data_IF_288010549220
#
_entry.id   IF_288010549220
#
_cell.length_a   1.000
_cell.length_b   1.000
_cell.length_c   1.000
_cell.angle_alpha   90.00
_cell.angle_beta   90.00
_cell.angle_gamma   90.00
#
_symmetry.space_group_name_H-M   'P 1'
#
loop_
_entity.id
_entity.type
_entity.pdbx_description
1 polymer ?
#
# COMPACT_ATOMS: atom_id res chain seq x y z
N UNK A 1 6.13 16.45 -13.46
CA UNK A 1 6.72 15.41 -13.93
C UNK A 1 6.03 14.29 -14.14
N UNK A 2 6.43 13.44 -15.38
CA UNK A 2 4.88 12.15 -15.91
C UNK A 2 5.23 10.64 -15.07
N UNK A 3 4.81 10.66 -14.68
CA UNK A 3 3.91 9.27 -13.49
C UNK A 3 4.74 8.36 -14.89
N UNK A 4 5.83 7.38 -14.54
CA UNK A 4 6.55 6.74 -15.52
C UNK A 4 4.95 5.45 -15.52
N UNK A 5 4.73 5.17 -16.32
CA UNK A 5 3.56 4.54 -16.33
C UNK A 5 4.30 2.88 -16.40
N UNK A 6 3.58 2.44 -15.21
CA UNK A 6 3.85 1.18 -14.67
C UNK A 6 4.14 -0.06 -16.44
N UNK A 7 5.87 -0.25 -16.18
CA UNK A 7 5.52 -0.86 -17.32
C UNK A 7 4.54 -2.69 -17.30
N UNK A 8 3.84 -2.52 -18.34
CA UNK A 8 3.08 -3.54 -18.52
C UNK A 8 3.40 -4.54 -17.84
N UNK A 9 2.88 -5.55 -16.91
CA UNK A 9 3.22 -6.71 -16.14
C UNK A 9 2.93 -7.96 -17.64
N UNK A 10 3.88 -8.69 -17.56
CA UNK A 10 3.79 -9.19 -19.11
C UNK A 10 3.37 -10.94 -18.75
N UNK A 11 1.82 -11.00 -18.85
CA UNK A 11 1.49 -12.20 -18.86
C UNK A 11 1.99 -13.37 -19.92
N UNK A 12 2.56 -14.08 -19.13
CA UNK A 12 3.02 -15.65 -19.61
C UNK A 12 2.20 -16.68 -19.63
N UNK A 13 2.30 -17.64 -20.18
CA UNK A 13 1.81 -19.07 -20.33
C UNK A 13 2.06 -19.96 -19.13
N UNK A 14 3.13 -19.30 -18.05
CA UNK A 14 3.38 -19.83 -16.80
C UNK A 14 2.98 -18.80 -15.61
N UNK A 15 2.24 -17.88 -15.79
CA UNK A 15 1.29 -16.98 -15.11
C UNK A 15 0.53 -17.42 -14.11
N UNK A 16 0.50 -17.81 -13.09
CA UNK A 16 -0.58 -18.01 -12.01
C UNK A 16 -1.22 -16.79 -11.24
N UNK A 17 -2.12 -17.30 -10.37
CA UNK A 17 -2.34 -16.52 -9.83
C UNK A 17 -2.73 -16.97 -8.62
N UNK A 18 -2.11 -15.79 -7.30
CA UNK A 18 -2.01 -16.14 -6.22
C UNK A 18 -2.45 -14.89 -5.06
N UNK A 19 -3.36 -15.83 -3.95
CA UNK A 19 -3.86 -14.46 -3.03
C UNK A 19 -3.08 -14.57 -2.25
N UNK A 20 -2.69 -13.35 -1.96
CA UNK A 20 -2.10 -12.31 -0.80
C UNK A 20 -2.33 -11.84 0.58
N UNK A 21 -2.52 -12.17 1.64
CA UNK A 21 -3.33 -11.51 2.18
C UNK A 21 -2.47 -10.40 2.97
N UNK A 22 -3.35 -9.45 2.76
CA UNK A 22 -2.78 -7.35 2.91
C UNK A 22 -3.67 -6.76 3.88
N UNK A 23 -2.90 -5.99 4.71
CA UNK A 23 -3.99 -5.21 5.70
C UNK A 23 -4.53 -3.93 4.74
N UNK A 24 -5.55 -3.33 4.52
CA UNK A 24 -6.71 -2.74 3.94
C UNK A 24 -7.44 -1.77 5.25
N UNK A 25 -7.11 -0.28 4.67
CA UNK A 25 -7.70 0.96 5.53
C UNK A 25 -8.98 1.38 4.45
N UNK A 26 -9.89 0.63 5.03
CA UNK A 26 -10.76 0.62 4.01
C UNK A 26 -11.59 2.22 3.94
N UNK A 27 -12.01 2.92 3.39
CA UNK A 27 -13.28 3.53 3.34
C UNK A 27 -14.63 3.47 4.30
N UNK A 28 -14.58 2.24 3.67
CA UNK A 28 -16.49 1.37 4.03
C UNK A 28 -16.11 0.46 4.95
N UNK A 29 -15.16 -0.19 5.26
CA UNK A 29 -15.12 -1.55 6.26
C UNK A 29 -13.72 -1.13 7.48
N UNK A 30 -13.13 -0.24 7.32
CA UNK A 30 -12.50 0.05 8.77
C UNK A 30 -11.04 -0.35 8.06
N UNK A 31 -10.84 -0.64 9.50
CA UNK A 31 -9.13 -1.69 9.31
C UNK A 31 -9.72 -3.14 9.00
N UNK A 32 -8.87 -3.76 7.95
CA UNK A 32 -9.41 -5.72 7.75
C UNK A 32 -8.26 -5.97 6.78
N UNK A 33 -8.05 -7.60 7.12
CA UNK A 33 -7.56 -8.45 5.88
C UNK A 33 -8.10 -8.59 5.11
N UNK A 34 -7.46 -8.25 3.70
CA UNK A 34 -8.05 -9.00 2.86
C UNK A 34 -6.87 -9.72 1.69
N UNK A 35 -7.49 -10.80 1.01
CA UNK A 35 -6.72 -11.22 0.13
C UNK A 35 -6.77 -10.50 -1.47
N UNK A 36 -5.58 -10.02 -1.52
CA UNK A 36 -5.26 -9.66 -2.55
C UNK A 36 -4.40 -10.40 -4.23
N UNK A 37 -5.70 -10.89 -4.75
CA UNK A 37 -4.98 -11.26 -6.58
C UNK A 37 -3.41 -10.92 -6.89
N UNK A 38 -2.91 -11.83 -6.77
CA UNK A 38 -1.29 -11.61 -7.33
C UNK A 38 -1.11 -12.13 -8.26
N UNK A 39 -0.91 -11.54 -9.90
CA UNK A 39 -0.27 -12.78 -10.64
C UNK A 39 0.95 -12.75 -10.72
N UNK A 40 1.86 -13.78 -10.63
CA UNK A 40 3.34 -14.20 -10.52
C UNK A 40 3.81 -15.05 -11.83
N UNK A 41 4.67 -14.42 -12.29
CA UNK A 41 5.14 -15.33 -13.23
C UNK A 41 6.26 -15.92 -13.27
N UNK A 42 6.90 -16.18 -12.13
CA UNK A 42 8.38 -16.21 -11.66
C UNK A 42 9.34 -15.29 -11.91
N UNK A 43 9.42 -14.03 -12.40
CA UNK A 43 9.81 -13.15 -12.31
C UNK A 43 9.16 -11.76 -11.96
N UNK A 44 8.42 -11.61 -11.56
CA UNK A 44 7.64 -10.61 -11.19
C UNK A 44 6.31 -10.84 -10.57
N UNK A 45 6.03 -10.05 -9.67
CA UNK A 45 4.71 -10.04 -9.19
C UNK A 45 3.65 -8.89 -9.58
N UNK A 46 2.46 -8.81 -9.58
CA UNK A 46 1.57 -8.02 -9.51
C UNK A 46 0.19 -7.82 -8.98
N UNK A 47 0.53 -7.24 -7.63
CA UNK A 47 -1.07 -7.28 -7.19
C UNK A 47 -2.02 -6.59 -7.53
N UNK A 48 -3.31 -6.98 -7.94
CA UNK A 48 -4.40 -6.34 -8.38
C UNK A 48 -5.06 -5.94 -7.09
N UNK A 49 -4.78 -4.64 -6.94
CA UNK A 49 -4.97 -3.61 -5.36
C UNK A 49 -6.57 -2.92 -6.20
N UNK A 50 -7.13 -2.77 -7.29
CA UNK A 50 -7.81 -2.45 -8.07
C UNK A 50 -9.07 -2.89 -7.27
N UNK A 51 -9.59 -3.64 -6.91
CA UNK A 51 -10.90 -4.23 -6.19
C UNK A 51 -10.77 -4.11 -4.48
N UNK A 52 -9.62 -3.95 -3.96
CA UNK A 52 -10.06 -3.43 -3.15
C UNK A 52 -9.16 -1.80 -2.58
N UNK A 53 -9.73 -1.03 -3.76
CA UNK A 53 -9.16 0.23 -3.18
C UNK A 53 -10.37 1.07 -4.30
N UNK A 54 -11.33 2.46 -3.63
CA UNK A 54 -12.49 2.90 -3.90
C UNK A 54 -12.50 3.46 -5.09
N UNK A 55 -13.35 4.13 -5.65
CA UNK A 55 -13.69 5.11 -7.09
C UNK A 55 -12.66 5.03 -8.27
N UNK A 56 -12.75 3.61 -8.75
CA UNK A 56 -12.24 2.85 -9.43
C UNK A 56 -12.27 4.22 -11.14
N UNK A 57 -13.68 4.72 -10.50
CA UNK A 57 -14.41 5.86 -11.91
C UNK A 57 -13.54 7.08 -11.39
N UNK A 58 -13.47 7.52 -10.05
CA UNK A 58 -13.05 8.66 -9.80
C UNK A 58 -11.18 8.96 -9.78
N UNK A 59 -10.89 7.85 -9.66
CA UNK A 59 -9.27 7.79 -9.61
C UNK A 59 -8.47 6.38 -10.43
N UNK A 60 -8.57 6.66 -11.99
CA UNK A 60 -8.31 5.09 -12.39
C UNK A 60 -7.00 4.67 -12.19
N UNK A 61 -5.89 5.51 -12.01
CA UNK A 61 -4.41 5.01 -11.63
C UNK A 61 -4.31 4.96 -9.82
N UNK A 62 -4.22 4.14 -9.85
CA UNK A 62 -3.46 3.77 -8.24
C UNK A 62 -2.20 3.95 -8.37
N UNK A 63 -1.80 4.88 -7.42
CA UNK A 63 -0.19 5.54 -6.39
C UNK A 63 0.47 4.16 -5.93
N UNK A 64 1.21 4.06 -5.53
CA UNK A 64 2.03 2.74 -5.65
C UNK A 64 3.38 3.49 -4.71
N UNK A 65 3.89 2.95 -3.74
CA UNK A 65 4.84 3.32 -2.84
C UNK A 65 5.89 2.22 -1.83
N UNK A 66 6.82 2.46 -2.09
CA UNK A 66 8.05 1.41 -1.00
C UNK A 66 8.14 2.44 0.30
N UNK A 67 8.09 1.40 1.55
CA UNK A 67 8.32 2.06 2.60
C UNK A 67 8.73 0.88 3.11
N UNK A 68 10.02 1.16 4.14
CA UNK A 68 10.96 0.17 4.90
C UNK A 68 10.53 1.18 6.28
N UNK A 69 10.72 0.20 7.00
CA UNK A 69 10.59 0.97 8.60
C UNK A 69 12.30 -0.56 8.85
N UNK A 70 12.97 0.96 9.80
CA UNK A 70 13.98 0.39 10.08
C UNK A 70 13.74 0.06 11.66
N UNK A 71 13.81 -1.23 12.68
CA UNK A 71 13.78 -1.18 14.08
C UNK A 71 14.97 -2.41 14.90
N UNK A 72 15.62 -1.72 15.71
CA UNK A 72 17.48 -2.27 15.62
C UNK A 72 18.16 -2.68 14.47
N UNK A 73 18.41 -3.93 14.40
CA UNK A 73 19.29 -4.52 13.50
C UNK A 73 18.62 -4.80 12.37
N UNK A 74 17.05 -4.79 12.16
CA UNK A 74 16.02 -5.58 11.50
C UNK A 74 15.28 -4.29 10.42
N UNK A 75 15.01 -4.50 9.39
CA UNK A 75 14.15 -4.13 9.06
C UNK A 75 12.96 -4.99 7.95
N UNK A 76 12.23 -3.41 7.69
CA UNK A 76 10.39 -4.68 7.25
C UNK A 76 10.60 -3.60 6.23
N UNK A 77 9.69 -4.03 5.22
CA UNK A 77 9.34 -3.19 3.63
C UNK A 77 8.04 -3.84 3.24
N UNK A 78 7.50 -2.65 3.35
CA UNK A 78 6.13 -2.39 2.47
C UNK A 78 5.81 -1.84 1.44
N UNK A 79 4.77 -2.57 0.84
CA UNK A 79 4.61 -1.63 -0.50
C UNK A 79 3.03 -1.32 -0.19
N UNK A 80 2.72 -0.18 -0.11
CA UNK A 80 1.44 0.79 -0.49
C UNK A 80 1.27 1.39 -1.92
N UNK A 81 -0.38 0.57 -1.69
CA UNK A 81 -0.97 1.15 -2.82
C UNK A 81 -2.26 2.15 -2.36
N UNK A 82 -2.15 3.07 -3.19
CA UNK A 82 -3.23 3.85 -2.65
C UNK A 82 -4.02 4.98 -3.95
N UNK A 83 -5.37 5.55 -3.48
CA UNK A 83 -5.94 6.75 -3.75
C UNK A 83 -6.10 7.64 -3.26
N UNK A 84 -6.35 9.19 -3.44
CA UNK A 84 -5.87 10.06 -3.25
C UNK A 84 -6.84 11.17 -3.73
N UNK A 85 -7.69 11.74 -3.91
CA UNK A 85 -8.76 12.09 -4.84
C UNK A 85 -9.98 13.13 -3.65
N UNK A 86 -10.03 13.81 -3.85
CA UNK A 86 -10.85 15.29 -3.32
C UNK A 86 -12.43 14.61 -3.04
N UNK A 87 -12.68 13.84 -4.18
CA UNK A 87 -14.18 13.59 -4.65
C UNK A 87 -14.27 12.25 -3.95
N UNK A 88 -13.48 11.31 -3.45
CA UNK A 88 -13.13 10.04 -2.30
C UNK A 88 -13.79 10.75 -1.23
N UNK A 89 -14.18 10.08 -0.36
CA UNK A 89 -14.91 9.89 0.78
C UNK A 89 -13.47 9.76 1.82
N UNK A 90 -13.86 10.78 2.38
CA UNK A 90 -12.80 10.10 3.84
C UNK A 90 -12.65 9.52 4.70
N UNK A 91 -11.20 9.26 5.24
CA UNK A 91 -11.04 7.50 6.07
C UNK A 91 -10.80 7.62 7.15
N UNK A 92 -12.20 7.38 7.84
CA UNK A 92 -11.95 7.69 9.03
C UNK A 92 -11.06 6.76 10.01
N UNK A 93 -10.99 5.83 9.53
CA UNK A 93 -9.88 4.45 9.69
C UNK A 93 -8.22 5.29 9.51
N UNK A 94 -8.11 6.41 8.65
CA UNK A 94 -6.90 6.54 8.83
C UNK A 94 -6.63 7.58 9.95
N UNK A 95 -7.61 8.75 10.35
CA UNK A 95 -7.67 9.25 11.26
C UNK A 95 -7.41 8.59 12.81
N UNK A 96 -8.21 8.05 12.80
CA UNK A 96 -8.31 6.96 13.92
C UNK A 96 -6.70 6.23 14.13
N UNK A 97 -6.40 6.00 13.44
CA UNK A 97 -4.23 5.56 13.23
C UNK A 97 -3.54 6.75 13.49
N UNK A 98 -3.64 7.94 12.78
CA UNK A 98 -2.89 8.97 12.59
C UNK A 98 -2.56 10.10 13.41
N UNK A 99 -4.44 10.32 13.26
CA UNK A 99 -4.38 11.68 14.19
C UNK A 99 -5.11 12.26 13.46
N UNK A 100 -6.55 12.99 14.37
CA UNK A 100 -7.92 14.03 13.52
C UNK A 100 -6.97 14.83 12.52
N UNK A 101 -6.12 15.70 13.14
CA UNK A 101 -5.43 16.74 11.93
C UNK A 101 -4.84 15.90 10.48
N UNK A 102 -4.69 14.74 10.22
CA UNK A 102 -4.41 14.39 9.43
C UNK A 102 -5.47 13.78 8.38
N UNK A 103 -6.23 14.35 7.43
CA UNK A 103 -6.93 14.28 6.60
C UNK A 103 -6.58 13.10 5.39
N UNK A 104 -7.22 11.94 4.48
CA UNK A 104 -6.99 10.89 3.83
C UNK A 104 -8.42 10.92 3.41
N UNK A 105 -8.31 10.88 1.62
CA UNK A 105 -9.89 10.61 0.82
C UNK A 105 -9.28 9.56 0.44
N UNK A 106 -9.63 8.20 0.63
CA UNK A 106 -9.72 7.27 -0.08
C UNK A 106 -9.22 5.74 0.69
N UNK A 107 -9.69 4.54 0.18
CA UNK A 107 -8.82 3.39 0.69
C UNK A 107 -7.07 3.05 0.49
N UNK A 108 -6.54 2.72 1.35
CA UNK A 108 -5.20 2.38 1.37
C UNK A 108 -5.01 0.55 1.49
N UNK A 109 -4.35 0.09 0.63
CA UNK A 109 -3.47 -1.06 0.70
C UNK A 109 -2.06 -1.16 1.21
N UNK A 110 -1.83 -1.87 2.01
CA UNK A 110 -0.72 -2.36 2.88
C UNK A 110 -0.11 -3.46 2.64
N UNK A 111 0.52 -4.13 1.84
CA UNK A 111 1.18 -5.64 1.61
C UNK A 111 2.71 -5.24 1.94
N UNK A 112 3.27 -6.69 2.68
CA UNK A 112 4.69 -6.67 3.21
C UNK A 112 5.08 -7.01 1.66
N UNK A 113 6.26 -6.62 1.82
CA UNK A 113 7.61 -7.02 0.80
C UNK A 113 8.30 -8.33 2.08
N UNK A 114 8.54 -9.12 1.09
CA UNK A 114 9.86 -10.41 1.34
C UNK A 114 10.97 -9.80 1.25
N UNK A 115 11.55 -10.37 1.86
CA UNK A 115 13.33 -10.18 1.76
C UNK A 115 14.02 -10.63 0.76
N UNK A 116 14.99 -10.30 0.40
CA UNK A 116 15.55 -10.48 -0.62
C UNK A 116 15.75 -9.58 -1.42
N UNK A 117 16.62 -9.99 -3.10
CA UNK A 117 16.64 -9.17 -4.23
C UNK A 117 15.24 -9.04 -5.00
N UNK A 118 14.67 -9.87 -4.67
CA UNK A 118 13.28 -9.76 -5.38
C UNK A 118 12.24 -9.29 -4.36
N UNK A 119 12.06 -8.46 -4.10
CA UNK A 119 10.85 -7.20 -3.33
C UNK A 119 9.63 -7.72 -3.49
N UNK A 120 9.09 -9.43 -3.76
CA UNK A 120 8.35 -9.66 -3.89
C UNK A 120 7.05 -9.37 -3.02
N UNK A 121 5.69 -9.67 -2.96
CA UNK A 121 4.89 -9.21 -1.91
C UNK A 121 4.41 -10.28 -1.25
N UNK A 122 4.16 -10.26 -0.05
CA UNK A 122 4.30 -11.81 0.75
C UNK A 122 3.26 -12.24 1.35
N UNK A 123 2.54 -12.82 2.20
CA UNK A 123 1.63 -12.57 3.61
C UNK A 123 1.89 -12.03 4.41
N UNK A 124 1.19 -10.78 5.00
CA UNK A 124 0.93 -10.49 6.06
C UNK A 124 0.59 -11.59 7.23
N UNK A 125 1.56 -11.76 8.36
CA UNK A 125 0.86 -12.72 9.54
C UNK A 125 0.94 -11.55 10.72
N UNK A 126 0.04 -12.42 11.63
CA UNK A 126 -0.50 -12.09 12.53
C UNK A 126 -0.44 -10.50 13.53
N UNK A 127 -0.49 -10.31 14.80
CA UNK A 127 -0.84 -9.06 15.24
C UNK A 127 0.95 -8.12 14.97
N UNK A 128 2.44 -9.00 14.89
CA UNK A 128 3.21 -7.63 14.78
C UNK A 128 2.89 -7.07 13.44
N UNK A 129 2.60 -7.81 12.42
CA UNK A 129 2.32 -7.04 10.70
C UNK A 129 1.80 -6.03 10.90
N UNK A 130 0.11 -6.08 11.64
CA UNK A 130 -0.31 -5.34 11.78
C UNK A 130 0.18 -4.16 13.02
N UNK A 131 0.53 -4.32 13.98
CA UNK A 131 1.11 -3.08 13.90
C UNK A 131 2.57 -2.42 13.13
N UNK A 132 3.35 -2.99 12.60
CA UNK A 132 3.96 -2.00 12.04
C UNK A 132 2.98 -1.95 10.45
N UNK A 133 2.42 -2.45 9.93
CA UNK A 133 1.51 -1.83 8.96
C UNK A 133 0.47 -0.29 9.62
N UNK A 134 0.03 -0.44 10.45
CA UNK A 134 0.07 0.82 11.62
C UNK A 134 0.63 1.56 11.58
N UNK A 135 2.16 1.55 11.67
CA UNK A 135 3.28 2.63 11.88
C UNK A 135 3.59 3.00 10.24
N UNK A 136 3.34 1.85 9.44
CA UNK A 136 3.60 2.68 7.95
C UNK A 136 2.94 3.38 7.62
N UNK A 137 1.61 3.06 7.81
CA UNK A 137 0.23 3.89 7.59
C UNK A 137 0.32 5.32 8.28
N UNK A 138 0.59 5.72 8.97
CA UNK A 138 1.26 6.54 10.29
C UNK A 138 2.64 7.92 9.75
N UNK A 139 3.45 6.83 9.20
CA UNK A 139 4.57 7.71 8.82
C UNK A 139 4.52 7.79 7.27
N UNK A 140 3.75 7.51 6.52
CA UNK A 140 3.46 7.85 5.07
C UNK A 140 2.55 8.92 5.14
N UNK A 141 1.49 8.85 5.98
CA UNK A 141 0.30 10.21 5.98
C UNK A 141 1.16 11.14 6.25
N UNK A 142 1.63 11.26 7.27
CA UNK A 142 2.53 12.43 8.19
C UNK A 142 3.69 13.31 7.21
N UNK A 143 4.23 11.67 5.89
CA UNK A 143 4.89 12.81 5.18
C UNK A 143 4.19 12.94 3.76
N UNK A 144 3.44 12.39 3.51
CA UNK A 144 2.38 12.78 2.08
C UNK A 144 2.19 14.03 1.71
N UNK A 145 2.09 14.50 3.32
CA UNK A 145 0.69 15.89 3.43
C UNK A 145 0.18 16.14 2.48
N UNK A 146 -1.40 16.26 2.46
CA UNK A 146 -2.69 15.85 1.72
C UNK A 146 -2.94 17.48 0.76
N UNK A 147 -2.36 19.11 1.08
CA UNK A 147 -2.79 19.68 0.58
C UNK A 147 -1.88 20.33 -0.57
N UNK A 148 -0.81 19.61 -0.98
CA UNK A 148 -0.08 20.09 -2.75
C UNK A 148 -0.46 18.84 -3.07
N UNK A 149 0.04 18.72 -4.70
CA UNK A 149 -0.34 18.45 -6.10
C UNK A 149 0.33 17.01 -5.26
N UNK A 150 -0.51 15.33 -5.20
CA UNK A 150 0.12 14.44 -4.73
C UNK A 150 0.74 13.73 -5.29
N UNK A 151 2.16 13.51 -4.76
CA UNK A 151 3.45 13.58 -5.37
C UNK A 151 4.31 12.64 -4.20
N UNK A 152 4.48 11.78 -4.11
CA UNK A 152 5.25 11.32 -3.26
C UNK A 152 6.69 10.20 -3.81
N UNK A 153 7.92 10.01 -3.21
CA UNK A 153 9.04 9.06 -2.85
C UNK A 153 8.50 7.99 -3.63
N UNK A 154 8.95 7.28 -4.82
CA UNK A 154 8.88 5.62 -4.78
C UNK A 154 9.13 4.65 -3.31
N UNK A 155 10.32 5.68 -2.92
CA UNK A 155 11.00 4.62 -2.15
C UNK A 155 11.01 5.56 -0.89
N UNK A 156 10.37 5.03 0.74
CA UNK A 156 10.53 5.93 1.58
C UNK A 156 11.34 4.97 2.65
N UNK A 157 11.78 5.37 3.58
CA UNK A 157 12.80 5.11 4.81
C UNK A 157 12.42 5.32 6.24
N UNK A 158 11.58 5.24 7.32
CA UNK A 158 11.80 5.59 8.89
C UNK A 158 12.42 4.92 9.50
N UNK A 159 12.64 5.65 10.80
CA UNK A 159 12.90 4.55 12.24
C UNK A 159 12.44 4.60 12.77
N UNK A 160 12.12 3.08 13.68
CA UNK A 160 10.67 3.31 14.75
C UNK A 160 11.76 3.32 15.90
N UNK A 161 11.18 3.88 16.57
CA UNK A 161 11.62 4.44 17.73
C UNK A 161 11.68 2.99 18.74
#
# INVERSE_FOLDING_TARGET
>A
MPSKRHRPFIVSRKTVTRPIFACVYSVQQGRCWVEIPTLDNGNEQDPMCTHALDGPWTQPHEHDCELQILHGQQSDTFRIFCKNHILLRENETVKAVVGEEYHWCGSIVIMRAGKGEKKWVVNMQGRWDAVLADYALDQFIKHVQQRKRFSFSKRLVFHMP
#
